data_IF_808318393236
#
_entry.id   IF_808318393236
#
_cell.length_a   1.000
_cell.length_b   1.000
_cell.length_c   1.000
_cell.angle_alpha   90.00
_cell.angle_beta   90.00
_cell.angle_gamma   90.00
#
_symmetry.space_group_name_H-M   'P 1'
#
loop_
_entity.id
_entity.type
_entity.pdbx_description
1 polymer ?
#
# COMPACT_ATOMS: atom_id res chain seq x y z
N UNK A 1 26.27 -34.51 11.19
CA UNK A 1 24.92 -35.04 11.90
C UNK A 1 24.28 -34.31 11.68
N UNK A 2 22.80 -34.32 10.60
CA UNK A 2 21.99 -33.50 10.22
C UNK A 2 20.85 -33.99 11.64
N UNK A 3 19.92 -32.83 12.51
CA UNK A 3 18.91 -33.77 13.38
C UNK A 3 17.82 -33.76 12.49
N UNK A 4 17.27 -35.12 12.68
CA UNK A 4 15.80 -35.56 11.78
C UNK A 4 14.67 -34.74 12.66
N UNK A 5 14.65 -34.35 13.74
CA UNK A 5 13.46 -33.21 14.36
C UNK A 5 14.20 -32.62 15.25
N UNK A 6 13.00 -31.57 15.50
CA UNK A 6 12.94 -30.19 16.55
C UNK A 6 11.83 -29.99 17.17
N UNK A 7 12.63 -29.47 18.74
CA UNK A 7 11.42 -29.34 19.62
C UNK A 7 11.61 -27.76 19.91
N UNK A 8 10.10 -27.08 20.07
CA UNK A 8 9.79 -26.64 20.11
C UNK A 8 10.43 -25.86 21.77
N UNK A 9 11.30 -24.99 21.62
CA UNK A 9 12.09 -24.44 23.04
C UNK A 9 10.93 -23.52 24.10
N UNK A 10 10.19 -22.46 22.87
CA UNK A 10 9.20 -21.40 23.82
C UNK A 10 8.55 -20.74 22.76
N UNK A 11 7.45 -20.23 22.81
CA UNK A 11 6.20 -19.99 22.35
C UNK A 11 6.04 -18.48 23.01
N UNK A 12 5.76 -17.67 22.38
CA UNK A 12 5.30 -16.20 22.98
C UNK A 12 4.15 -15.70 21.86
N UNK A 13 3.21 -15.73 22.31
CA UNK A 13 2.14 -14.50 21.70
C UNK A 13 2.06 -13.62 22.49
N UNK A 14 2.00 -12.44 21.23
CA UNK A 14 1.75 -11.02 21.97
C UNK A 14 1.22 -10.12 20.95
N UNK A 15 0.12 -9.15 21.63
CA UNK A 15 -0.90 -8.16 21.08
C UNK A 15 -0.20 -7.41 19.81
N UNK A 16 -0.19 -7.47 18.90
CA UNK A 16 0.03 -6.59 17.89
C UNK A 16 -1.14 -5.47 17.72
N UNK A 17 -0.76 -4.29 17.44
CA UNK A 17 -1.42 -3.31 16.83
C UNK A 17 -1.22 -2.98 15.37
N UNK A 18 -2.45 -2.92 14.42
CA UNK A 18 -1.93 -2.65 13.39
C UNK A 18 -2.72 -1.70 12.80
N UNK A 19 -1.59 -0.20 12.57
CA UNK A 19 -2.49 1.09 12.35
C UNK A 19 -3.01 0.80 10.95
N UNK A 20 -4.00 1.98 11.04
CA UNK A 20 -4.93 2.05 10.12
C UNK A 20 -3.79 2.78 8.80
N UNK A 21 -4.43 3.17 7.53
CA UNK A 21 -3.08 3.62 6.52
C UNK A 21 -3.60 5.13 6.32
N UNK A 22 -2.58 5.94 6.40
CA UNK A 22 -2.66 7.48 6.12
C UNK A 22 -3.36 7.53 5.06
N UNK A 23 -4.16 8.76 4.72
CA UNK A 23 -4.53 9.53 3.17
C UNK A 23 -3.24 9.33 2.67
N UNK A 24 -3.65 8.98 1.40
CA UNK A 24 -2.45 8.88 -0.01
C UNK A 24 -2.27 10.34 -0.48
N UNK A 25 -0.80 10.22 -0.20
CA UNK A 25 -0.12 11.69 -1.36
C UNK A 25 0.07 10.66 -3.30
N UNK A 26 0.03 11.78 -3.63
CA UNK A 26 0.60 11.27 -5.31
C UNK A 26 1.34 10.31 -5.02
N UNK A 27 2.64 10.31 -4.33
CA UNK A 27 4.06 9.55 -4.74
C UNK A 27 3.33 7.54 -4.31
N UNK A 28 2.69 7.54 -2.90
CA UNK A 28 2.09 6.93 -1.88
C UNK A 28 1.15 6.17 -3.40
N UNK A 29 0.49 7.21 -3.48
CA UNK A 29 -0.87 6.86 -4.72
C UNK A 29 -0.26 6.16 -6.11
N UNK A 30 0.84 6.59 -6.53
CA UNK A 30 1.53 6.13 -8.01
C UNK A 30 2.34 4.49 -7.70
N UNK A 31 3.08 4.80 -6.42
CA UNK A 31 3.53 3.49 -6.37
C UNK A 31 2.99 2.21 -5.89
N UNK A 32 1.87 2.36 -5.18
CA UNK A 32 1.09 1.40 -4.87
C UNK A 32 0.20 0.99 -5.91
N UNK A 33 -0.22 2.24 -6.57
CA UNK A 33 -1.29 1.20 -7.75
C UNK A 33 -0.55 0.49 -8.77
N UNK A 34 0.92 1.14 -8.96
CA UNK A 34 1.80 0.87 -9.89
C UNK A 34 1.83 -0.70 -9.39
N UNK A 35 2.27 -1.00 -8.35
CA UNK A 35 2.65 -2.39 -7.92
C UNK A 35 1.74 -3.26 -7.87
N UNK A 36 -0.10 -3.17 -8.01
CA UNK A 36 -0.94 -3.51 -7.57
C UNK A 36 -1.74 -3.43 -8.87
N UNK A 37 -1.62 -2.64 -9.88
CA UNK A 37 -2.34 -2.95 -11.56
C UNK A 37 -1.43 -3.10 -12.22
N UNK A 38 -0.03 -3.31 -12.20
CA UNK A 38 0.74 -3.36 -13.32
C UNK A 38 0.75 -1.97 -14.45
N UNK A 39 -0.15 -1.29 -14.58
CA UNK A 39 0.55 0.16 -14.93
C UNK A 39 0.87 1.11 -14.69
N UNK A 40 1.42 1.81 -15.98
CA UNK A 40 1.96 3.35 -15.53
C UNK A 40 1.89 4.45 -15.04
N UNK A 41 2.86 4.87 -14.34
CA UNK A 41 2.52 6.42 -13.35
C UNK A 41 1.23 7.35 -14.20
N UNK A 42 1.74 7.61 -15.20
CA UNK A 42 0.84 8.37 -16.10
C UNK A 42 -0.04 7.95 -16.61
N UNK A 43 -0.77 6.89 -16.78
CA UNK A 43 -2.17 6.47 -16.96
C UNK A 43 -2.51 6.56 -15.49
N UNK A 44 -2.09 6.48 -14.42
CA UNK A 44 -2.98 6.39 -13.00
C UNK A 44 -3.13 7.84 -12.71
N UNK A 45 -2.48 8.80 -12.97
CA UNK A 45 -2.79 10.08 -13.11
C UNK A 45 -3.51 10.90 -13.75
N UNK A 46 -3.58 10.22 -15.20
CA UNK A 46 -5.07 10.90 -16.53
C UNK A 46 -6.20 10.10 -15.94
N UNK A 47 -5.89 9.13 -15.09
CA UNK A 47 -7.19 8.42 -14.65
C UNK A 47 -7.79 9.50 -13.27
N UNK A 48 -6.66 9.66 -12.42
CA UNK A 48 -7.07 10.23 -10.95
C UNK A 48 -7.16 11.90 -11.22
N UNK A 49 -6.67 12.16 -12.46
CA UNK A 49 -7.23 13.82 -12.81
C UNK A 49 -8.71 13.84 -13.58
N UNK A 50 -9.21 12.96 -14.21
CA UNK A 50 -10.38 12.25 -14.41
C UNK A 50 -11.53 12.52 -13.24
N UNK A 51 -11.11 11.24 -12.53
CA UNK A 51 -11.87 11.68 -11.45
C UNK A 51 -11.82 12.28 -10.71
N UNK A 52 -11.01 13.54 -10.44
CA UNK A 52 -10.93 14.72 -9.81
C UNK A 52 -12.09 15.57 -10.67
N UNK A 53 -11.93 15.84 -12.07
CA UNK A 53 -13.07 16.77 -13.51
C UNK A 53 -14.32 15.87 -12.53
N UNK A 54 -14.76 14.86 -12.60
CA UNK A 54 -16.04 14.18 -12.16
C UNK A 54 -16.11 14.72 -10.53
N UNK A 55 -15.51 15.29 -10.08
CA UNK A 55 -16.09 15.58 -8.47
C UNK A 55 -16.08 13.75 -7.88
N UNK A 56 -15.08 12.99 -7.97
CA UNK A 56 -15.01 11.68 -7.09
C UNK A 56 -14.16 11.61 -6.15
N UNK A 57 -12.97 12.68 -6.19
CA UNK A 57 -11.84 12.27 -5.57
C UNK A 57 -11.37 13.97 -5.30
N UNK A 58 -10.71 14.24 -4.16
CA UNK A 58 -9.80 15.04 -3.79
C UNK A 58 -8.42 15.72 -4.89
N UNK A 59 -7.91 16.81 -5.13
CA UNK A 59 -6.80 17.07 -5.92
C UNK A 59 -5.69 15.76 -6.19
N UNK A 60 -5.35 15.19 -6.94
CA UNK A 60 -4.36 14.37 -7.10
C UNK A 60 -3.08 14.34 -7.32
N UNK A 61 -2.84 15.42 -7.32
CA UNK A 61 -1.49 16.06 -7.09
C UNK A 61 -1.13 16.89 -5.57
N UNK A 62 -0.27 16.68 -4.80
CA UNK A 62 -0.61 16.86 -3.27
C UNK A 62 0.71 16.27 -2.77
N UNK A 63 0.98 16.80 -1.88
CA UNK A 63 2.38 16.25 -0.91
C UNK A 63 2.03 15.66 0.63
N UNK A 64 0.15 15.81 0.60
CA UNK A 64 -0.19 15.67 1.98
C UNK A 64 -0.96 14.90 1.73
#
# INVERSE_FOLDING_TARGET
MEAKEAAVKAFKLEDGVIHKSLPTDTDDMLQKLSRIYGVSSSKIMTTAEDLYAEGFISYPRTET
#
